data_IF_006974470375
#
_entry.id   IF_006974470375
#
_cell.length_a   1.000
_cell.length_b   1.000
_cell.length_c   1.000
_cell.angle_alpha   90.00
_cell.angle_beta   90.00
_cell.angle_gamma   90.00
#
_symmetry.space_group_name_H-M   'P 1'
#
loop_
_entity.id
_entity.type
_entity.pdbx_description
1 polymer ?
#
# COMPACT_ATOMS: atom_id res chain seq x y z
N UNK A 1 -11.11 32.67 5.96
CA UNK A 1 -9.68 32.22 5.00
C UNK A 1 -9.64 30.94 5.80
N UNK A 2 -9.86 29.99 4.78
CA UNK A 2 -9.65 28.70 4.74
C UNK A 2 -8.35 27.88 5.35
N UNK A 3 -7.88 27.88 6.57
CA UNK A 3 -6.19 27.26 6.78
C UNK A 3 -5.98 26.23 5.43
N UNK A 4 -5.31 26.50 4.97
CA UNK A 4 -4.41 25.98 3.61
C UNK A 4 -3.47 25.25 4.62
N UNK A 5 -3.99 23.99 4.51
CA UNK A 5 -3.14 22.87 5.66
C UNK A 5 -1.41 22.61 4.98
N UNK A 6 -0.34 22.41 5.28
CA UNK A 6 0.78 22.31 5.06
C UNK A 6 0.83 21.28 3.36
N UNK A 7 1.49 21.52 2.67
CA UNK A 7 1.53 21.06 1.36
C UNK A 7 1.30 19.40 1.10
N UNK A 8 2.14 19.03 2.41
CA UNK A 8 1.73 17.71 2.52
C UNK A 8 -0.07 17.16 2.52
N UNK A 9 -0.27 17.85 3.91
CA UNK A 9 -1.83 17.54 4.49
C UNK A 9 -2.59 17.84 2.92
N UNK A 10 -2.62 18.94 2.03
CA UNK A 10 -3.12 18.85 0.65
C UNK A 10 -3.13 17.98 -0.09
N UNK A 11 -1.45 17.71 -0.35
CA UNK A 11 -1.07 16.36 -1.02
C UNK A 11 -1.91 14.94 -0.51
N UNK A 12 -2.05 14.65 0.51
CA UNK A 12 -2.53 13.19 1.13
C UNK A 12 -4.31 13.69 0.53
N UNK A 13 -4.83 15.02 1.28
CA UNK A 13 -6.13 15.32 0.77
C UNK A 13 -5.98 14.35 -1.15
N UNK A 14 -5.54 15.14 -1.38
CA UNK A 14 -5.72 15.08 -3.01
C UNK A 14 -5.79 13.99 -3.60
N UNK A 15 -4.58 13.11 -2.94
CA UNK A 15 -4.38 11.57 -3.57
C UNK A 15 -5.30 10.61 -2.73
N UNK A 16 -5.65 10.98 -1.66
CA UNK A 16 -7.24 10.40 -1.15
C UNK A 16 -8.43 10.20 -1.62
N UNK A 17 -8.80 11.64 -2.50
CA UNK A 17 -9.95 11.93 -3.46
C UNK A 17 -9.99 11.53 -4.75
N UNK A 18 -8.60 11.68 -5.48
CA UNK A 18 -8.75 10.91 -6.85
C UNK A 18 -7.76 9.81 -6.49
N UNK A 19 -8.21 8.53 -7.06
CA UNK A 19 -7.58 7.77 -7.49
C UNK A 19 -6.55 7.55 -8.58
N UNK A 20 -6.95 8.12 -9.64
CA UNK A 20 -6.18 8.50 -10.77
C UNK A 20 -4.95 9.51 -10.83
N UNK A 21 -5.17 10.34 -9.96
CA UNK A 21 -4.29 11.21 -9.70
C UNK A 21 -3.25 10.68 -8.64
N UNK A 22 -3.73 9.85 -7.27
CA UNK A 22 -2.98 8.72 -6.83
C UNK A 22 -1.96 7.99 -7.68
N UNK A 23 -2.56 7.08 -8.82
CA UNK A 23 -1.86 6.17 -9.54
C UNK A 23 -0.91 6.91 -10.43
N UNK A 24 -1.07 8.46 -10.74
CA UNK A 24 -0.06 9.08 -11.74
C UNK A 24 0.82 9.76 -11.16
N UNK A 25 0.86 9.80 -9.36
CA UNK A 25 1.63 10.59 -9.10
C UNK A 25 2.71 9.36 -8.22
N UNK A 26 1.86 8.07 -8.41
CA UNK A 26 3.28 7.16 -7.90
C UNK A 26 3.97 6.69 -8.63
N UNK A 27 3.61 7.03 -10.20
CA UNK A 27 4.44 6.68 -11.24
C UNK A 27 5.49 7.55 -11.97
N UNK A 28 5.03 8.88 -11.14
CA UNK A 28 5.76 10.33 -11.25
C UNK A 28 6.97 10.08 -10.86
N UNK A 29 7.01 9.87 -9.53
CA UNK A 29 7.42 9.29 -8.59
C UNK A 29 8.87 8.37 -8.59
N UNK A 30 8.57 7.22 -9.45
CA UNK A 30 9.30 6.44 -10.30
C UNK A 30 9.87 7.26 -11.37
N UNK A 31 9.43 7.94 -12.18
CA UNK A 31 10.25 8.25 -13.25
C UNK A 31 11.57 9.41 -12.73
N UNK A 32 11.34 10.13 -11.72
CA UNK A 32 11.75 10.75 -11.10
C UNK A 32 13.13 10.56 -10.45
N UNK A 33 12.16 9.38 -9.39
CA UNK A 33 13.75 8.64 -9.09
C UNK A 33 15.00 7.55 -10.23
N UNK A 34 14.24 7.37 -11.23
CA UNK A 34 15.20 7.17 -12.53
C UNK A 34 15.95 7.83 -13.43
N UNK A 35 15.54 9.47 -12.95
CA UNK A 35 16.24 10.21 -14.03
C UNK A 35 17.46 10.92 -12.90
N UNK A 36 17.24 11.11 -11.41
CA UNK A 36 18.16 11.61 -10.54
C UNK A 36 18.32 10.56 -9.65
N UNK A 37 18.47 9.72 -9.49
CA UNK A 37 18.88 8.64 -8.44
C UNK A 37 18.17 8.75 -6.75
N UNK A 38 17.55 9.87 -6.23
CA UNK A 38 17.57 10.62 -5.25
C UNK A 38 16.12 9.45 -4.68
N UNK A 39 16.75 8.48 -4.01
CA UNK A 39 16.12 7.62 -3.32
C UNK A 39 15.45 8.26 -2.00
N UNK A 40 16.35 9.24 -1.29
CA UNK A 40 15.41 9.57 -0.08
C UNK A 40 14.65 10.26 -0.41
N UNK A 41 14.13 11.19 -1.53
CA UNK A 41 12.97 12.24 -1.83
C UNK A 41 12.16 10.92 -2.67
N UNK A 42 12.73 10.06 -3.57
CA UNK A 42 11.34 8.66 -3.73
C UNK A 42 10.63 8.20 -2.43
N UNK A 43 11.20 7.78 -1.85
CA UNK A 43 11.02 7.11 -0.06
C UNK A 43 9.97 8.29 0.44
N UNK A 44 10.83 9.29 0.48
CA UNK A 44 9.87 10.79 1.17
C UNK A 44 8.52 10.40 0.88
N UNK A 45 8.04 10.78 -0.78
CA UNK A 45 6.85 10.83 -1.77
C UNK A 45 5.93 9.49 -1.81
N UNK A 46 7.05 8.31 -1.62
CA UNK A 46 5.82 6.96 -1.59
C UNK A 46 4.83 6.71 -0.01
N UNK A 47 5.73 7.63 0.84
CA UNK A 47 5.19 7.45 2.12
C UNK A 47 4.05 8.10 1.97
N UNK A 48 3.91 9.53 1.14
CA UNK A 48 2.58 10.68 1.38
C UNK A 48 1.70 9.68 0.54
N UNK A 49 2.67 9.11 -0.53
CA UNK A 49 1.05 7.97 -0.82
C UNK A 49 0.53 7.25 -0.32
N UNK A 50 1.12 6.45 0.38
CA UNK A 50 0.56 5.47 1.20
C UNK A 50 -0.30 6.00 2.52
N UNK A 51 0.31 7.22 2.89
CA UNK A 51 -0.84 7.16 4.44
C UNK A 51 -2.10 8.04 3.32
N UNK A 52 -2.20 8.40 2.05
CA UNK A 52 -2.96 8.95 1.17
C UNK A 52 -4.02 7.98 0.93
N UNK A 53 -3.94 6.33 0.81
CA UNK A 53 -4.02 5.33 0.30
C UNK A 53 -4.71 5.25 2.22
N UNK A 54 -4.67 5.41 3.43
CA UNK A 54 -5.17 4.93 4.50
C UNK A 54 -4.00 4.50 5.36
N UNK A 55 -2.57 5.01 4.94
CA UNK A 55 -1.52 4.61 5.73
C UNK A 55 -1.13 2.55 5.30
N UNK A 56 -0.15 2.20 5.54
CA UNK A 56 0.54 1.00 5.89
C UNK A 56 -0.65 -0.33 5.48
N UNK A 57 -1.26 -0.21 6.97
CA UNK A 57 -2.64 -1.71 7.20
C UNK A 57 -3.25 -1.66 5.98
N UNK A 58 -4.21 -0.32 5.46
CA UNK A 58 -5.29 -0.11 4.47
C UNK A 58 -4.66 -0.72 2.98
N UNK A 59 -3.40 -0.10 2.67
CA UNK A 59 -3.10 -0.39 1.65
C UNK A 59 -2.24 -1.87 0.90
N UNK A 60 -1.57 -2.38 1.82
CA UNK A 60 -1.83 -4.07 2.18
C UNK A 60 -3.00 -4.72 2.55
N UNK A 61 -4.13 -4.67 2.77
CA UNK A 61 -5.48 -5.03 2.79
C UNK A 61 -5.77 -5.39 1.02
N UNK A 62 -5.49 -4.20 0.34
CA UNK A 62 -6.27 -3.69 -0.60
C UNK A 62 -5.33 -4.19 -1.80
N UNK A 63 -3.84 -4.42 -1.33
CA UNK A 63 -3.62 -4.67 -2.55
C UNK A 63 -2.75 -6.46 -2.38
N UNK A 64 -3.05 -6.80 -0.99
CA UNK A 64 -2.90 -8.55 -0.24
C UNK A 64 -1.40 -8.54 -0.28
N UNK A 65 -0.16 -7.24 -0.61
CA UNK A 65 1.14 -6.93 -0.08
C UNK A 65 0.83 -7.21 1.56
N UNK A 66 2.38 -8.23 2.15
CA UNK A 66 2.71 -7.87 3.05
C UNK A 66 2.89 -7.16 3.91
N UNK A 67 2.80 -6.93 5.60
CA UNK A 67 2.99 -5.23 6.11
C UNK A 67 4.53 -5.35 5.72
N UNK A 68 5.33 -7.13 6.53
CA UNK A 68 6.75 -6.98 5.90
C UNK A 68 7.35 -6.60 5.29
N UNK A 69 7.02 -7.04 4.10
CA UNK A 69 7.26 -6.77 2.72
C UNK A 69 7.40 -5.19 2.39
N UNK A 70 6.05 -4.58 3.02
CA UNK A 70 5.80 -3.18 2.60
C UNK A 70 6.65 -2.39 3.07
N UNK A 71 7.03 -2.75 5.02
CA UNK A 71 7.85 -2.01 5.62
C UNK A 71 9.59 -1.91 5.29
N UNK A 72 10.11 -3.45 4.29
CA UNK A 72 11.27 -3.47 4.38
C UNK A 72 11.43 -3.04 3.20
N UNK A 73 10.69 -2.75 2.63
CA UNK A 73 11.00 -1.68 1.43
C UNK A 73 11.67 -0.39 1.31
N UNK A 74 11.35 0.41 2.42
CA UNK A 74 11.52 1.65 3.18
C UNK A 74 12.75 1.89 4.41
N UNK A 75 13.48 0.30 4.15
CA UNK A 75 14.61 0.69 5.26
C UNK A 75 15.70 -0.59 4.65
N UNK A 76 15.26 -1.04 3.36
CA UNK A 76 16.19 -1.68 2.77
C UNK A 76 16.95 -1.01 1.45
N UNK A 77 18.30 -0.98 1.20
CA UNK A 77 19.09 0.05 0.59
C UNK A 77 19.11 -0.62 -1.13
N UNK A 78 18.52 -1.85 -1.30
CA UNK A 78 18.21 -2.98 -2.34
C UNK A 78 17.47 -2.21 -2.99
N UNK A 79 18.02 -1.39 -3.94
CA UNK A 79 16.72 -0.89 -5.20
C UNK A 79 16.77 -2.22 -6.03
N UNK A 80 17.17 -2.84 -5.99
CA UNK A 80 16.06 -4.42 -7.09
C UNK A 80 14.77 -4.99 -6.28
N UNK A 81 15.00 -4.90 -5.12
CA UNK A 81 13.70 -5.44 -4.03
C UNK A 81 12.86 -4.48 -3.78
N UNK A 82 13.36 -3.08 -3.50
CA UNK A 82 12.43 -1.95 -3.55
C UNK A 82 11.46 -1.37 -5.07
N UNK A 83 12.57 -1.91 -5.96
CA UNK A 83 11.51 -1.47 -7.53
C UNK A 83 10.63 -2.75 -7.73
N UNK A 84 10.78 -4.24 -7.05
CA UNK A 84 10.07 -5.54 -7.12
C UNK A 84 8.73 -5.26 -6.47
N UNK A 85 9.07 -4.56 -5.13
CA UNK A 85 7.69 -4.30 -3.96
C UNK A 85 6.91 -2.91 -4.94
N UNK A 86 7.81 -2.58 -5.45
CA UNK A 86 7.02 -1.17 -6.07
C UNK A 86 6.03 -1.45 -7.42
N UNK A 87 6.48 -2.47 -8.02
CA UNK A 87 5.81 -2.81 -9.19
C UNK A 87 4.72 -3.86 -8.53
N UNK A 88 4.69 -4.22 -7.77
CA UNK A 88 3.67 -5.41 -7.55
C UNK A 88 2.68 -4.56 -6.88
N UNK A 89 3.22 -3.23 -6.11
CA UNK A 89 2.29 -2.43 -5.66
C UNK A 89 1.52 -1.77 -6.56
N UNK A 90 2.21 -1.10 -7.69
CA UNK A 90 1.38 -0.51 -8.92
C UNK A 90 0.72 -1.67 -9.71
N UNK A 91 1.06 -2.53 -9.79
CA UNK A 91 0.27 -3.47 -10.22
C UNK A 91 -1.20 -3.99 -9.64
N UNK A 92 -1.17 -4.27 -8.16
CA UNK A 92 -1.68 -4.13 -7.77
C UNK A 92 -3.42 -2.97 -7.42
N UNK A 93 -2.70 -2.04 -7.56
CA UNK A 93 -3.44 -1.08 -7.69
C UNK A 93 -4.18 -0.59 -8.54
N UNK A 94 -3.46 -0.89 -10.13
CA UNK A 94 -3.82 -0.77 -11.27
C UNK A 94 -5.34 -2.03 -11.91
N UNK A 95 -4.89 -2.82 -11.10
CA UNK A 95 -6.11 -4.39 -10.97
C UNK A 95 -6.28 -4.50 -10.05
N UNK A 96 -6.92 -3.78 -9.12
CA UNK A 96 -7.47 -4.09 -7.84
C UNK A 96 -8.29 -6.06 -7.57
N UNK A 97 -7.31 -6.61 -7.28
CA UNK A 97 -7.86 -8.48 -6.79
C UNK A 97 -9.45 -7.68 -6.36
N UNK A 98 -10.23 -8.17 -7.38
CA UNK A 98 -11.54 -8.72 -6.66
C UNK A 98 -11.49 -9.87 -5.54
N UNK A 99 -11.07 -9.17 -4.63
CA UNK A 99 -11.05 -10.24 -3.14
C UNK A 99 -12.77 -10.39 -3.00
N UNK A 100 -13.12 -11.35 -3.90
CA UNK A 100 -14.74 -11.84 -3.05
C UNK A 100 -14.02 -12.56 -2.04
N UNK A 101 -15.21 -12.48 -1.40
CA UNK A 101 -15.04 -12.79 0.43
C UNK A 101 -14.63 -13.80 0.31
N UNK A 102 -13.40 -15.19 0.79
CA UNK A 102 -13.45 -16.09 0.95
C UNK A 102 -12.98 -16.28 2.55
N UNK A 103 -13.47 -16.02 3.15
CA UNK A 103 -13.73 -16.03 4.61
C UNK A 103 -14.67 -16.45 5.46
N UNK A 104 -15.05 -17.32 5.00
CA UNK A 104 -15.93 -18.30 5.91
C UNK A 104 -15.94 -19.53 5.03
N UNK A 105 -16.05 -20.71 6.66
CA UNK A 105 -15.86 -22.12 6.29
C UNK A 105 -14.66 -22.96 6.19
N UNK A 106 -13.55 -22.53 7.20
CA UNK A 106 -13.27 -23.35 8.08
C UNK A 106 -12.52 -23.79 9.42
N UNK A 107 -13.64 -23.13 10.34
CA UNK A 107 -13.46 -23.91 11.59
C UNK A 107 -14.24 -25.08 11.23
N UNK A 108 -13.63 -26.35 11.52
CA UNK A 108 -14.29 -27.25 11.72
C UNK A 108 -14.72 -28.09 13.01
N UNK A 109 -16.48 -28.59 12.82
CA UNK A 109 -16.94 -28.93 14.22
C UNK A 109 -16.24 -29.53 15.31
N UNK A 110 -15.68 -28.82 16.30
CA UNK A 110 -15.73 -29.96 17.79
C UNK A 110 -16.26 -31.35 17.77
N UNK A 111 -15.65 -32.33 17.37
CA UNK A 111 -16.45 -33.66 17.57
C UNK A 111 -16.35 -33.54 18.91
N UNK A 112 -18.16 -33.29 19.74
CA UNK A 112 -18.41 -33.73 21.02
C UNK A 112 -18.06 -34.83 21.36
N UNK A 113 -17.37 -35.11 22.48
CA UNK A 113 -17.41 -36.59 23.20
C UNK A 113 -18.46 -37.23 24.14
N UNK A 114 -19.03 -38.40 23.35
CA UNK A 114 -20.06 -38.53 24.42
C UNK A 114 -19.54 -38.63 25.68
N UNK A 115 -20.78 -38.08 26.33
CA UNK A 115 -20.36 -38.48 28.16
C UNK A 115 -21.33 -39.20 28.40
N UNK A 116 -20.38 -41.04 28.50
CA UNK A 116 -21.87 -42.06 29.01
C UNK A 116 -22.35 -41.53 30.74
N UNK A 117 -23.45 -42.11 30.60
CA UNK A 117 -24.30 -42.27 31.86
C UNK A 117 -25.74 -42.61 31.94
#
# INVERSE_FOLDING_TARGET
MREMGSWREYQIRRLADDPEAAINYLQLTLEEYHADGDLPFFLKELRVFIESQGGVVEICKRTGIDTETLLNMFSNEDATRLLDTFSSLLNALKNPLVIEGTHAKHLAPVKQIPTNQ
#
